data_IF_645371510396
#
_entry.id   IF_645371510396
#
_cell.length_a   1.000
_cell.length_b   1.000
_cell.length_c   1.000
_cell.angle_alpha   90.00
_cell.angle_beta   90.00
_cell.angle_gamma   90.00
#
_symmetry.space_group_name_H-M   'P 1'
#
loop_
_entity.id
_entity.type
_entity.pdbx_description
1 polymer ?
#
# COMPACT_ATOMS: atom_id res chain seq x y z
N UNK A 1 -13.07 1.31 -17.36
CA UNK A 1 -12.38 0.62 -16.49
C UNK A 1 -11.06 0.11 -16.62
N UNK A 2 -10.04 0.55 -16.59
CA UNK A 2 -9.23 -0.11 -16.54
C UNK A 2 -8.93 -0.74 -15.61
N UNK A 3 -8.78 -2.54 -16.41
CA UNK A 3 -8.30 -3.59 -15.40
C UNK A 3 -6.77 -3.34 -14.98
N UNK A 4 -6.30 -3.41 -13.60
CA UNK A 4 -5.34 -3.30 -12.69
C UNK A 4 -4.85 -4.84 -12.99
N UNK A 5 -3.61 -5.29 -13.19
CA UNK A 5 -3.40 -6.57 -13.45
C UNK A 5 -2.13 -6.67 -12.40
N UNK A 6 -2.06 -7.26 -11.20
CA UNK A 6 -1.18 -6.86 -10.00
C UNK A 6 -0.04 -7.87 -10.55
N UNK A 7 -0.15 -8.76 -11.13
CA UNK A 7 1.53 -9.32 -11.19
C UNK A 7 2.17 -8.38 -12.58
N UNK A 8 1.47 -7.80 -13.57
CA UNK A 8 2.53 -6.67 -14.50
C UNK A 8 3.05 -5.80 -13.41
N UNK A 9 2.13 -5.09 -12.08
CA UNK A 9 2.70 -4.42 -11.47
C UNK A 9 3.74 -4.33 -10.18
N UNK A 10 4.01 -5.53 -10.04
CA UNK A 10 5.33 -6.46 -9.30
C UNK A 10 6.08 -6.41 -10.32
N UNK A 11 5.87 -6.92 -11.31
CA UNK A 11 6.98 -7.06 -12.38
C UNK A 11 8.13 -5.67 -12.95
N UNK A 12 7.04 -4.01 -12.51
CA UNK A 12 7.49 -3.27 -12.72
C UNK A 12 7.96 -2.57 -11.84
N UNK A 13 8.09 -2.91 -10.56
CA UNK A 13 9.44 -2.67 -9.12
C UNK A 13 8.26 -1.46 -8.70
N UNK A 14 8.60 -1.23 -7.50
CA UNK A 14 8.12 0.12 -6.61
C UNK A 14 8.88 1.58 -8.02
N UNK A 15 7.90 2.38 -7.85
CA UNK A 15 8.33 3.48 -8.50
C UNK A 15 7.44 4.42 -8.00
N UNK A 16 7.35 6.19 -8.99
CA UNK A 16 7.12 7.06 -8.13
C UNK A 16 5.44 6.67 -7.79
N UNK A 17 4.62 6.41 -8.22
CA UNK A 17 3.32 6.01 -8.69
C UNK A 17 2.83 4.04 -7.76
N UNK A 18 3.69 3.60 -7.50
CA UNK A 18 3.44 2.66 -6.51
C UNK A 18 4.70 1.91 -5.54
N UNK A 19 3.73 1.95 -4.63
CA UNK A 19 4.46 1.82 -3.25
C UNK A 19 3.82 -0.01 -2.82
N UNK A 20 4.52 -0.75 -2.14
CA UNK A 20 4.35 -2.35 -1.51
C UNK A 20 4.99 -1.82 -0.03
N UNK A 21 3.80 -2.33 0.64
CA UNK A 21 3.85 -2.54 2.35
C UNK A 21 3.62 -3.49 2.66
N UNK A 22 4.61 -4.26 3.47
CA UNK A 22 4.12 -5.83 4.26
C UNK A 22 3.27 -5.17 5.82
N UNK A 23 2.05 -5.71 5.44
CA UNK A 23 1.03 -5.36 6.89
C UNK A 23 0.65 -6.60 7.82
N UNK A 24 1.59 -6.78 8.39
CA UNK A 24 1.45 -7.91 9.42
C UNK A 24 1.07 -7.63 10.63
N UNK A 25 1.14 -6.47 11.30
CA UNK A 25 0.29 -6.25 12.58
C UNK A 25 -0.44 -5.02 12.04
N UNK A 26 -0.90 -4.65 11.31
CA UNK A 26 -1.43 -3.28 11.12
C UNK A 26 -0.87 -2.54 9.76
N UNK A 27 -1.60 -1.34 9.34
CA UNK A 27 -1.54 -0.29 8.71
C UNK A 27 0.31 0.43 9.05
N UNK A 28 1.27 0.35 8.37
CA UNK A 28 2.24 1.41 9.29
C UNK A 28 1.99 2.76 9.08
N UNK A 29 2.33 3.42 9.78
CA UNK A 29 2.35 4.88 9.65
C UNK A 29 2.80 5.82 8.71
N UNK A 30 3.66 5.09 7.99
CA UNK A 30 4.50 5.27 6.65
C UNK A 30 3.32 5.39 5.35
N UNK A 31 2.36 5.15 5.75
CA UNK A 31 1.58 4.92 4.67
C UNK A 31 0.78 6.21 4.40
N UNK A 32 0.46 7.16 5.54
CA UNK A 32 0.06 8.49 5.31
C UNK A 32 1.01 9.35 4.75
N UNK A 33 2.51 9.09 4.76
CA UNK A 33 3.13 9.83 3.70
C UNK A 33 3.20 9.03 2.13
N UNK A 34 3.36 8.24 2.11
CA UNK A 34 2.94 8.12 0.51
C UNK A 34 1.44 8.78 0.49
N UNK A 35 0.59 8.14 1.13
CA UNK A 35 -1.00 8.53 0.78
C UNK A 35 -1.24 10.20 0.14
N UNK A 36 -0.55 11.00 1.44
CA UNK A 36 -0.18 12.21 1.04
C UNK A 36 0.85 12.99 -0.34
N UNK A 37 1.97 12.16 -0.24
CA UNK A 37 2.44 12.08 -1.35
C UNK A 37 1.64 12.18 -3.00
N UNK A 38 1.01 10.85 -2.96
CA UNK A 38 -0.18 10.26 -3.72
C UNK A 38 -1.08 11.82 -3.95
N UNK A 39 -1.54 11.76 -3.21
CA UNK A 39 -3.19 13.45 -3.21
C UNK A 39 -2.59 14.49 -3.57
N UNK A 40 -1.34 14.60 -3.37
CA UNK A 40 -0.52 15.62 -3.93
C UNK A 40 0.48 15.83 -5.75
N UNK A 41 0.30 14.52 -5.88
CA UNK A 41 0.55 14.21 -7.02
C UNK A 41 0.22 13.65 -8.27
N UNK A 42 0.37 12.97 -9.10
CA UNK A 42 -0.46 12.07 -9.84
C UNK A 42 -1.35 11.15 -9.33
N UNK A 43 -1.41 10.55 -8.23
CA UNK A 43 -1.78 9.88 -7.41
C UNK A 43 -0.85 8.74 -7.55
N UNK A 44 -1.26 7.42 -7.06
CA UNK A 44 -0.15 6.56 -7.77
C UNK A 44 -1.16 5.16 -6.10
N UNK A 45 -0.74 4.28 -6.29
CA UNK A 45 -1.19 2.59 -6.02
C UNK A 45 -0.50 2.23 -4.98
N UNK A 46 -1.03 1.65 -3.85
CA UNK A 46 -0.57 1.39 -2.33
C UNK A 46 -1.00 -0.37 -2.50
N UNK A 47 -0.11 -1.19 -2.36
CA UNK A 47 -0.43 -2.53 -2.19
C UNK A 47 -0.09 -2.91 -0.72
N UNK A 48 -1.05 -3.45 -0.47
CA UNK A 48 -0.58 -3.67 1.18
C UNK A 48 -0.69 -5.26 1.23
N UNK A 49 0.26 -5.81 2.10
CA UNK A 49 0.30 -7.15 2.11
C UNK A 49 1.62 -7.99 0.87
N UNK A 50 2.08 -6.68 0.73
CA UNK A 50 3.13 -7.33 -0.34
C UNK A 50 4.56 -7.00 0.28
N UNK A 51 5.37 -8.31 0.72
CA UNK A 51 6.65 -8.11 1.11
C UNK A 51 7.69 -7.36 -0.05
N UNK A 52 8.26 -6.52 -0.09
CA UNK A 52 9.18 -6.42 -0.96
C UNK A 52 10.60 -6.74 -0.51
N UNK A 53 11.27 -7.90 -0.90
CA UNK A 53 12.25 -8.37 -0.51
C UNK A 53 13.85 -8.74 -1.52
N UNK A 54 15.01 -8.31 -1.60
CA UNK A 54 15.84 -8.53 -2.69
C UNK A 54 15.35 -8.36 -4.01
N UNK A 55 14.70 -7.33 -4.34
CA UNK A 55 14.06 -7.17 -5.77
C UNK A 55 12.80 -8.13 -6.44
N UNK A 56 12.63 -8.71 -5.28
CA UNK A 56 10.94 -9.69 -5.48
C UNK A 56 10.12 -9.37 -4.66
N UNK A 57 8.88 -9.00 -5.12
CA UNK A 57 7.64 -8.86 -4.57
C UNK A 57 6.89 -10.43 -3.90
N UNK A 58 6.92 -10.16 -2.88
CA UNK A 58 6.28 -11.55 -2.07
C UNK A 58 5.07 -11.30 -1.59
N UNK A 59 3.86 -11.78 -2.18
CA UNK A 59 2.40 -11.83 -1.62
C UNK A 59 2.35 -12.43 -0.45
N UNK A 60 1.70 -11.56 0.90
CA UNK A 60 2.02 -12.24 2.05
C UNK A 60 0.22 -12.68 2.95
N UNK A 61 -0.31 -13.64 3.71
CA UNK A 61 -1.25 -13.52 3.84
C UNK A 61 -1.75 -12.69 4.76
N UNK A 62 -2.88 -11.70 4.88
CA UNK A 62 -3.48 -10.63 5.79
C UNK A 62 -4.35 -10.78 5.89
N UNK A 63 -4.81 -10.14 7.30
CA UNK A 63 -5.79 -10.15 8.10
C UNK A 63 -6.73 -8.99 7.10
N UNK A 64 -7.63 -9.56 5.90
CA UNK A 64 -8.34 -7.98 5.29
C UNK A 64 -9.59 -7.79 6.24
N UNK A 65 -10.08 -7.77 7.10
CA UNK A 65 -10.89 -6.74 7.58
C UNK A 65 -10.57 -6.09 8.87
N UNK A 66 -9.19 -6.97 9.50
CA UNK A 66 -8.57 -6.05 10.03
C UNK A 66 -7.27 -4.81 9.70
N UNK A 67 -7.09 -5.17 9.07
CA UNK A 67 -6.26 -3.69 7.87
C UNK A 67 -7.14 -3.12 7.39
N UNK A 68 -8.60 -3.19 6.42
CA UNK A 68 -9.42 -2.38 5.81
C UNK A 68 -9.57 -1.51 7.63
N UNK A 69 -9.80 -2.37 8.43
CA UNK A 69 -10.29 -1.17 9.60
C UNK A 69 -9.23 -0.46 10.21
N UNK A 70 -8.07 -0.76 10.33
CA UNK A 70 -6.75 -0.20 10.82
C UNK A 70 -6.50 0.66 9.69
N UNK A 71 -6.74 1.02 8.29
CA UNK A 71 -6.48 2.05 7.31
C UNK A 71 -7.06 3.23 7.90
N UNK A 72 -8.87 2.92 7.97
CA UNK A 72 -9.61 3.05 7.79
C UNK A 72 -9.82 3.99 8.98
N UNK A 73 -9.33 3.31 10.55
CA UNK A 73 -8.69 4.44 11.32
C UNK A 73 -7.82 5.06 11.58
N UNK A 74 -6.73 4.69 10.89
CA UNK A 74 -5.35 6.08 11.19
C UNK A 74 -5.93 6.85 9.99
N UNK A 75 -6.79 6.91 8.69
CA UNK A 75 -6.90 7.90 8.10
C UNK A 75 -8.18 8.83 8.51
N UNK A 76 -9.00 8.20 9.18
CA UNK A 76 -9.47 9.16 10.37
C UNK A 76 -9.18 9.75 11.55
N UNK A 77 -8.62 9.26 11.81
CA UNK A 77 -7.71 9.59 13.30
C UNK A 77 -6.68 10.35 13.26
N UNK A 78 -5.96 11.01 12.23
CA UNK A 78 -5.67 12.20 11.42
C UNK A 78 -6.44 13.49 12.31
N UNK A 79 -6.52 13.65 13.96
CA UNK A 79 -7.26 14.77 14.52
C UNK A 79 -6.28 15.47 14.42
N UNK A 80 -6.33 16.78 14.05
CA UNK A 80 -5.58 18.30 13.80
C UNK A 80 -5.16 17.99 15.51
#
# INVERSE_FOLDING_TARGET
>A
MRRINIPELLDLGENAELECKLTKKGVPNAIWETYSFFANTNGGIILLGVEEKDDTFKVQSVDIENLQKNFWNQINTLKK
#
